data_IF_915749700446
#
_entry.id   IF_915749700446
#
_cell.length_a   1.000
_cell.length_b   1.000
_cell.length_c   1.000
_cell.angle_alpha   90.00
_cell.angle_beta   90.00
_cell.angle_gamma   90.00
#
_symmetry.space_group_name_H-M   'P 1'
#
loop_
_entity.id
_entity.type
_entity.pdbx_description
1 polymer ?
#
# COMPACT_ATOMS: atom_id res chain seq x y z
N UNK A 1 -14.15 -2.38 13.56
CA UNK A 1 -12.76 -1.85 13.33
C UNK A 1 -11.66 -2.39 14.06
N UNK A 2 -10.61 -3.33 14.35
CA UNK A 2 -9.56 -3.55 15.40
C UNK A 2 -8.90 -2.71 15.83
N UNK A 3 -8.33 -2.73 16.66
CA UNK A 3 -7.11 -1.75 17.29
C UNK A 3 -6.22 -1.27 15.72
N UNK A 4 -5.87 0.25 15.59
CA UNK A 4 -4.96 0.40 14.58
C UNK A 4 -5.88 0.36 13.28
N UNK A 5 -6.67 0.15 12.71
CA UNK A 5 -7.06 0.33 11.67
C UNK A 5 -7.38 -1.11 10.51
N UNK A 6 -6.40 -2.00 11.35
CA UNK A 6 -6.60 -2.94 10.55
C UNK A 6 -7.50 -3.88 9.88
N UNK A 7 -8.10 -4.98 8.92
CA UNK A 7 -9.04 -5.25 8.93
C UNK A 7 -8.78 -6.82 8.65
N UNK A 8 -9.75 -7.50 9.04
CA UNK A 8 -9.47 -9.10 8.54
C UNK A 8 -10.67 -9.32 7.98
N UNK A 9 -11.02 -9.43 6.50
CA UNK A 9 -11.74 -10.23 5.82
C UNK A 9 -12.61 -11.10 5.98
N UNK A 10 -13.76 -11.24 6.60
CA UNK A 10 -14.30 -12.35 6.91
C UNK A 10 -15.57 -13.02 5.75
N UNK A 11 -15.43 -14.15 5.38
CA UNK A 11 -16.22 -15.03 4.72
C UNK A 11 -15.40 -14.90 3.36
N UNK A 12 -14.48 -14.14 3.31
CA UNK A 12 -13.65 -14.72 2.10
C UNK A 12 -12.65 -16.21 1.97
N UNK A 13 -12.29 -17.15 0.95
CA UNK A 13 -11.58 -18.28 0.92
C UNK A 13 -10.09 -17.08 1.43
N UNK A 14 -9.51 -17.66 2.12
CA UNK A 14 -8.02 -16.89 2.62
C UNK A 14 -7.17 -16.75 1.47
N UNK A 15 -6.64 -15.41 0.49
CA UNK A 15 -5.76 -15.31 -0.33
C UNK A 15 -4.63 -15.33 0.37
N UNK A 16 -3.52 -16.67 -0.39
CA UNK A 16 -2.31 -17.17 0.49
C UNK A 16 -1.47 -15.59 -0.02
N UNK A 17 -0.39 -15.05 0.76
CA UNK A 17 0.28 -14.11 0.80
C UNK A 17 1.34 -14.73 0.04
N UNK A 18 2.13 -14.34 -0.90
CA UNK A 18 3.12 -14.97 -2.36
C UNK A 18 4.12 -14.28 -1.75
N UNK A 19 5.62 -14.73 -2.36
CA UNK A 19 6.95 -14.34 -2.38
C UNK A 19 7.39 -14.22 -1.02
N UNK A 20 8.54 -13.34 -0.79
CA UNK A 20 8.88 -13.11 0.63
C UNK A 20 8.31 -12.77 1.63
N UNK A 21 7.19 -12.51 2.05
CA UNK A 21 6.49 -11.90 2.60
C UNK A 21 5.88 -13.13 3.48
N UNK A 22 5.10 -13.76 2.36
CA UNK A 22 4.72 -14.75 2.50
C UNK A 22 5.41 -16.56 3.33
N UNK A 23 6.67 -16.20 2.79
CA UNK A 23 7.68 -17.40 3.10
C UNK A 23 8.70 -17.44 4.45
N UNK A 24 9.23 -15.66 4.70
CA UNK A 24 9.38 -14.79 6.06
C UNK A 24 8.35 -15.94 7.24
N UNK A 25 7.18 -15.13 7.08
CA UNK A 25 6.23 -15.57 8.15
C UNK A 25 5.94 -17.14 8.47
N UNK A 26 5.63 -17.68 7.15
CA UNK A 26 5.45 -19.27 7.45
C UNK A 26 7.53 -19.99 8.31
N UNK A 27 8.22 -19.87 7.63
CA UNK A 27 9.65 -20.54 8.24
C UNK A 27 9.82 -19.67 9.16
N UNK A 28 9.60 -18.28 9.63
CA UNK A 28 9.95 -17.88 11.07
C UNK A 28 8.91 -18.76 12.07
N UNK A 29 7.56 -18.92 11.91
CA UNK A 29 6.59 -19.62 12.96
C UNK A 29 7.19 -21.00 13.24
N UNK A 30 7.33 -22.27 11.67
CA UNK A 30 7.55 -23.67 11.37
C UNK A 30 9.23 -23.86 12.35
N UNK A 31 10.07 -23.00 12.04
CA UNK A 31 11.23 -23.05 11.81
C UNK A 31 11.98 -22.64 13.17
N UNK A 32 11.30 -21.46 13.77
CA UNK A 32 12.31 -20.88 14.87
C UNK A 32 11.28 -20.47 15.72
N UNK A 33 9.82 -20.61 15.80
CA UNK A 33 8.59 -20.52 16.80
C UNK A 33 8.18 -18.93 16.76
N UNK A 34 9.09 -18.38 16.15
CA UNK A 34 8.62 -16.86 16.07
C UNK A 34 7.50 -16.30 15.99
N UNK A 35 6.81 -15.44 16.32
CA UNK A 35 5.46 -14.69 15.98
C UNK A 35 5.67 -13.92 15.20
N UNK A 36 5.00 -13.79 14.33
CA UNK A 36 4.80 -12.59 12.91
C UNK A 36 3.69 -12.12 12.50
N UNK A 37 3.48 -11.34 11.91
CA UNK A 37 2.52 -10.19 10.87
C UNK A 37 2.84 -9.87 9.96
N UNK A 38 2.07 -10.23 9.00
CA UNK A 38 1.76 -9.36 7.58
C UNK A 38 1.67 -7.94 7.66
N UNK A 39 1.75 -6.64 7.24
CA UNK A 39 0.76 -6.01 6.61
C UNK A 39 1.01 -5.56 5.80
N UNK A 40 -0.01 -5.63 4.79
CA UNK A 40 -0.02 -5.25 3.91
C UNK A 40 -1.11 -4.30 3.29
N UNK A 41 -1.12 -3.11 2.55
CA UNK A 41 -1.79 -2.06 1.93
C UNK A 41 -2.17 -2.35 0.68
N UNK A 42 -3.68 -2.25 0.56
CA UNK A 42 -4.08 -2.13 -0.76
C UNK A 42 -3.61 -0.72 -1.63
N UNK A 43 -3.74 -1.56 -2.91
CA UNK A 43 -2.87 -0.51 -3.96
C UNK A 43 -3.54 -0.85 -5.11
N UNK A 44 -3.77 0.52 -6.64
CA UNK A 44 -4.08 0.23 -7.53
C UNK A 44 -2.99 -0.77 -8.78
N UNK A 45 -1.89 -1.15 -7.82
CA UNK A 45 -0.59 -1.97 -8.87
C UNK A 45 -0.15 -1.46 -9.74
N UNK A 46 -0.94 -0.15 -10.34
CA UNK A 46 -0.32 0.46 -11.75
C UNK A 46 0.85 1.18 -11.49
N UNK A 47 1.55 2.03 -10.45
CA UNK A 47 2.11 2.91 -10.20
C UNK A 47 2.29 2.76 -8.48
N UNK A 48 3.84 3.43 -8.24
CA UNK A 48 4.35 3.10 -7.07
C UNK A 48 3.14 3.70 -6.10
N UNK A 49 2.88 3.27 -5.15
CA UNK A 49 2.12 3.91 -3.69
C UNK A 49 2.72 4.74 -2.83
N UNK A 50 3.40 5.76 -2.57
CA UNK A 50 3.98 6.45 -1.38
C UNK A 50 2.90 6.39 -0.87
N UNK A 51 1.51 6.68 -0.90
CA UNK A 51 0.47 6.73 0.16
C UNK A 51 0.10 5.79 1.10
N UNK A 52 0.11 4.80 0.26
CA UNK A 52 0.09 3.29 0.76
C UNK A 52 1.08 3.20 1.82
N UNK A 53 1.87 3.13 1.14
CA UNK A 53 3.48 3.22 2.34
C UNK A 53 3.25 3.76 3.36
N UNK A 54 3.02 5.40 3.36
CA UNK A 54 3.09 5.91 4.07
C UNK A 54 1.90 5.54 5.67
N UNK A 55 0.75 5.45 5.07
CA UNK A 55 -0.30 4.77 5.80
C UNK A 55 0.08 3.34 6.56
N UNK A 56 1.20 2.21 5.82
CA UNK A 56 1.56 1.07 6.13
C UNK A 56 2.59 1.48 7.60
N UNK A 57 3.57 3.01 7.28
CA UNK A 57 4.38 3.02 7.88
C UNK A 57 3.76 3.85 9.66
N UNK A 58 2.80 4.43 9.57
CA UNK A 58 1.99 4.96 10.53
C UNK A 58 1.11 3.76 11.72
N UNK A 59 0.84 2.70 10.88
CA UNK A 59 0.58 1.59 11.61
C UNK A 59 1.12 0.68 12.62
N UNK A 60 2.57 0.72 11.86
CA UNK A 60 3.44 0.37 12.42
C UNK A 60 4.52 0.97 13.31
N UNK A 61 4.65 1.70 13.23
CA UNK A 61 4.98 2.91 14.29
C UNK A 61 4.02 3.13 15.28
N UNK A 62 2.72 3.05 15.44
CA UNK A 62 1.67 2.78 16.46
C UNK A 62 1.45 1.12 17.30
N UNK A 63 2.34 0.17 16.30
CA UNK A 63 2.06 -0.50 17.22
C UNK A 63 3.49 -0.98 17.60
N UNK A 64 4.53 -0.25 17.48
CA UNK A 64 6.18 -0.49 17.93
C UNK A 64 6.54 0.33 18.77
N UNK A 65 5.31 1.40 18.98
CA UNK A 65 5.36 2.71 19.86
C UNK A 65 6.70 3.46 19.32
N UNK A 66 6.98 3.59 18.56
CA UNK A 66 8.69 4.55 18.04
C UNK A 66 7.45 5.09 16.98
N UNK A 67 8.98 6.73 16.71
CA UNK A 67 8.55 7.52 16.20
C UNK A 67 9.64 7.76 14.76
N UNK A 68 9.00 7.68 13.51
CA UNK A 68 9.72 7.62 12.14
C UNK A 68 9.14 9.04 11.08
N UNK A 69 10.00 9.34 10.53
CA UNK A 69 9.66 10.83 9.64
C UNK A 69 9.22 10.39 8.59
N UNK A 70 8.32 10.75 7.49
CA UNK A 70 7.54 10.23 6.64
C UNK A 70 7.71 11.27 5.41
N UNK A 71 8.57 12.12 5.86
CA UNK A 71 8.63 13.52 4.94
C UNK A 71 9.05 13.49 3.63
N UNK A 72 9.88 11.81 2.88
CA UNK A 72 10.30 11.35 1.41
C UNK A 72 9.35 10.98 1.26
N UNK A 73 8.11 10.11 1.75
CA UNK A 73 6.97 9.49 1.72
C UNK A 73 5.81 10.70 1.37
N UNK A 74 5.81 11.47 2.11
CA UNK A 74 4.93 12.42 1.71
C UNK A 74 5.59 13.66 0.51
N UNK A 75 6.76 13.40 0.48
CA UNK A 75 7.15 14.46 -0.92
C UNK A 75 6.66 13.88 -2.31
N UNK A 76 7.39 12.19 -2.18
CA UNK A 76 7.00 11.31 -3.64
C UNK A 76 5.72 11.18 -3.59
N UNK A 77 4.44 11.27 -2.44
CA UNK A 77 2.91 11.12 -2.85
C UNK A 77 2.65 12.40 -3.71
N UNK A 78 3.26 13.39 -3.11
CA UNK A 78 2.90 14.53 -4.21
C UNK A 78 3.99 14.59 -5.47
N UNK A 79 4.67 13.88 -5.93
CA UNK A 79 5.03 14.05 -7.23
C UNK A 79 4.71 12.97 -7.96
N UNK A 80 4.04 11.87 -7.75
CA UNK A 80 3.07 11.19 -8.50
C UNK A 80 1.34 11.21 -8.11
N UNK A 81 1.19 12.23 -7.30
CA UNK A 81 -0.30 13.06 -7.73
C UNK A 81 0.06 13.59 -9.05
N UNK A 82 1.32 14.72 -8.70
CA UNK A 82 1.24 15.65 -10.11
C UNK A 82 1.29 15.25 -11.84
N UNK A 83 2.36 13.63 -11.33
CA UNK A 83 2.28 13.13 -12.52
C UNK A 83 1.02 13.02 -13.11
N UNK A 84 0.24 12.08 -12.19
CA UNK A 84 -1.24 12.11 -12.47
C UNK A 84 -2.31 12.13 -13.11
N UNK A 85 -2.23 13.38 -12.63
CA UNK A 85 -2.93 14.88 -12.72
C UNK A 85 -2.41 15.48 -14.18
N UNK A 86 -1.39 15.49 -14.33
CA UNK A 86 -1.34 15.59 -16.03
C UNK A 86 -1.69 15.04 -16.77
N UNK A 87 -1.50 13.42 -16.72
CA UNK A 87 -1.89 12.54 -17.09
C UNK A 87 -2.97 12.71 -17.73
N UNK A 88 -4.08 12.74 -16.56
CA UNK A 88 -5.90 13.01 -16.84
C UNK A 88 -6.46 14.01 -17.45
N UNK A 89 -5.59 14.97 -17.19
CA UNK A 89 -5.55 16.24 -17.89
C UNK A 89 -5.16 15.78 -19.11
N UNK A 90 -4.37 15.43 -20.19
CA UNK A 90 -4.00 14.88 -21.14
C UNK A 90 -4.97 14.19 -21.98
N UNK A 91 -5.15 13.08 -21.50
CA UNK A 91 -6.24 11.64 -21.37
C UNK A 91 -7.46 12.19 -21.96
N UNK A 92 -8.05 13.90 -20.85
CA UNK A 92 -9.06 14.43 -20.83
C UNK A 92 -9.17 15.23 -22.52
N UNK A 93 -7.92 16.06 -22.55
CA UNK A 93 -7.87 16.40 -23.78
C UNK A 93 -7.87 15.75 -25.08
N UNK A 94 -6.98 14.88 -25.11
CA UNK A 94 -7.45 13.52 -26.13
C UNK A 94 -8.66 12.81 -26.69
N UNK A 95 -9.57 12.69 -25.61
CA UNK A 95 -10.84 12.51 -25.90
C UNK A 95 -11.68 13.37 -26.44
N UNK A 96 -11.13 14.73 -25.93
CA UNK A 96 -12.19 16.03 -26.51
C UNK A 96 -11.76 15.83 -27.99
N UNK A 97 -10.74 16.20 -28.16
CA UNK A 97 -10.72 15.71 -29.82
C UNK A 97 -11.01 15.03 -30.91
N UNK A 98 -11.48 13.85 -29.71
CA UNK A 98 -11.75 12.44 -30.74
C UNK A 98 -13.08 12.93 -31.08
N UNK A 99 -13.80 13.44 -30.05
CA UNK A 99 -15.20 14.01 -30.04
C UNK A 99 -15.85 14.89 -31.23
N UNK A 100 -14.67 15.67 -30.78
CA UNK A 100 -15.46 16.83 -31.89
C UNK A 100 -14.67 17.16 -33.41
N UNK A 101 -14.34 15.52 -33.84
CA UNK A 101 -14.01 15.12 -35.18
C UNK A 101 -15.56 14.43 -36.23
#
# INVERSE_FOLDING_TARGET
MLKNGVVFPKGEPGGGIVGSAGIILGLSQEIFGMEGGCLMGETSGYFADPKGAKELVKVLTKLLGIKVDVKDLEARSKQIEQITEKMQEEATKQRYKERTI
#
